data_IF_759606957546
#
_entry.id   IF_759606957546
#
_cell.length_a   1.000
_cell.length_b   1.000
_cell.length_c   1.000
_cell.angle_alpha   90.00
_cell.angle_beta   90.00
_cell.angle_gamma   90.00
#
_symmetry.space_group_name_H-M   'P 1'
#
loop_
_entity.id
_entity.type
_entity.pdbx_description
1 polymer ?
#
# COMPACT_ATOMS: atom_id res chain seq x y z
N UNK A 1 -11.98 14.24 47.19
CA UNK A 1 -13.11 13.45 46.43
C UNK A 1 -12.35 13.09 45.14
N UNK A 2 -12.54 11.74 45.47
CA UNK A 2 -12.26 10.99 43.86
C UNK A 2 -13.46 10.42 43.02
N UNK A 3 -13.15 10.35 41.52
CA UNK A 3 -14.22 8.84 40.98
C UNK A 3 -13.77 9.47 39.68
N UNK A 4 -12.80 9.01 38.96
CA UNK A 4 -13.20 7.08 38.48
C UNK A 4 -13.36 7.57 36.74
N UNK A 5 -12.24 7.12 35.95
CA UNK A 5 -12.50 6.68 34.52
C UNK A 5 -13.00 5.28 34.02
N UNK A 6 -13.73 5.10 33.08
CA UNK A 6 -13.89 3.40 32.89
C UNK A 6 -12.86 3.57 31.62
N UNK A 7 -12.12 2.58 31.45
CA UNK A 7 -11.14 1.33 31.18
C UNK A 7 -12.07 0.60 30.52
N UNK A 8 -12.06 0.31 29.17
CA UNK A 8 -12.76 -1.36 28.36
C UNK A 8 -11.87 -2.00 27.93
N UNK A 9 -11.23 -3.05 28.95
CA UNK A 9 -10.57 -4.05 28.33
C UNK A 9 -11.60 -4.76 27.87
N UNK A 10 -10.98 -5.98 26.66
CA UNK A 10 -11.51 -6.96 25.55
C UNK A 10 -10.41 -8.25 25.77
N UNK A 11 -11.19 -9.29 26.27
CA UNK A 11 -10.28 -10.68 26.71
C UNK A 11 -9.39 -11.35 25.74
N UNK A 12 -8.50 -11.47 26.26
CA UNK A 12 -7.84 -12.92 25.50
C UNK A 12 -7.77 -14.00 25.46
N UNK A 13 -7.92 -14.70 24.66
CA UNK A 13 -8.01 -15.93 23.85
C UNK A 13 -7.10 -17.10 24.52
N UNK A 14 -6.12 -17.78 25.63
CA UNK A 14 -5.14 -18.32 25.43
C UNK A 14 -5.73 -20.18 25.18
N UNK A 15 -5.62 -20.67 24.46
CA UNK A 15 -5.47 -22.18 24.49
C UNK A 15 -4.28 -23.03 24.46
N UNK A 16 -4.42 -24.01 25.49
CA UNK A 16 -3.62 -24.83 26.53
C UNK A 16 -3.11 -25.58 25.30
N UNK A 17 -2.11 -25.96 25.53
CA UNK A 17 -1.02 -27.34 25.04
C UNK A 17 -1.49 -28.80 25.72
N UNK A 18 -1.54 -29.52 25.21
CA UNK A 18 -1.84 -31.06 25.45
C UNK A 18 -0.71 -32.18 24.89
N UNK A 19 0.01 -32.45 25.45
CA UNK A 19 0.85 -33.90 25.08
C UNK A 19 0.08 -34.96 25.19
N UNK A 20 0.22 -35.82 24.14
CA UNK A 20 -0.01 -37.28 24.36
C UNK A 20 0.61 -38.17 23.93
N UNK A 21 1.76 -38.89 24.59
CA UNK A 21 2.71 -39.68 24.00
C UNK A 21 2.07 -41.16 24.46
N UNK A 22 1.74 -41.91 22.93
CA UNK A 22 1.74 -43.89 23.16
C UNK A 22 2.43 -44.53 21.99
N UNK A 23 3.30 -45.13 22.67
CA UNK A 23 4.23 -46.25 22.48
C UNK A 23 3.04 -47.58 21.58
N UNK A 24 3.14 -48.07 21.00
CA UNK A 24 2.49 -49.73 20.35
C UNK A 24 3.50 -50.34 19.55
N UNK A 25 4.51 -51.15 20.01
CA UNK A 25 4.89 -51.79 19.37
C UNK A 25 3.93 -53.47 18.97
N UNK A 26 4.04 -54.06 17.18
CA UNK A 26 3.33 -54.99 17.21
C UNK A 26 3.61 -55.67 15.94
N UNK A 27 4.43 -56.34 16.02
CA UNK A 27 4.84 -57.89 14.98
C UNK A 27 3.57 -58.41 14.36
N UNK A 28 3.52 -58.07 12.82
CA UNK A 28 2.54 -59.20 12.35
C UNK A 28 2.66 -59.86 10.84
N UNK A 29 2.90 -60.81 10.59
CA UNK A 29 3.46 -61.45 9.22
C UNK A 29 2.83 -61.89 8.62
N UNK A 30 2.78 -61.88 7.60
CA UNK A 30 1.57 -62.44 6.04
C UNK A 30 0.55 -61.96 5.71
N UNK A 31 -0.07 -61.61 4.56
CA UNK A 31 -0.66 -62.62 3.30
C UNK A 31 -0.75 -61.79 2.37
N UNK A 32 -0.56 -61.68 0.87
CA UNK A 32 -0.41 -61.01 -0.26
C UNK A 32 -2.29 -61.66 -0.53
N UNK A 33 -3.42 -61.19 -0.35
CA UNK A 33 -4.25 -60.82 -1.10
C UNK A 33 -4.19 -59.88 -2.33
N UNK A 34 -4.33 -60.58 -3.76
CA UNK A 34 -4.36 -60.02 -4.67
C UNK A 34 -6.51 -58.77 -4.99
N UNK A 35 -6.80 -57.74 -4.73
CA UNK A 35 -7.78 -57.38 -4.72
C UNK A 35 -7.91 -56.26 -5.68
N UNK A 36 -8.64 -56.59 -6.95
CA UNK A 36 -8.71 -56.12 -8.07
C UNK A 36 -8.68 -54.40 -8.51
N UNK A 37 -8.40 -54.06 -9.44
CA UNK A 37 -8.33 -52.05 -9.63
C UNK A 37 -9.59 -52.25 -10.18
N UNK A 38 -9.55 -51.29 -9.28
CA UNK A 38 -10.80 -50.73 -9.53
C UNK A 38 -10.07 -49.10 -9.61
N UNK A 39 -10.27 -48.77 -11.16
CA UNK A 39 -10.05 -47.31 -11.86
C UNK A 39 -10.57 -46.37 -11.51
N UNK A 40 -9.69 -45.46 -10.29
CA UNK A 40 -10.67 -44.13 -9.89
C UNK A 40 -10.73 -43.39 -11.27
N UNK A 41 -12.10 -42.88 -11.31
CA UNK A 41 -12.78 -41.97 -12.30
C UNK A 41 -11.80 -40.70 -12.08
N UNK A 42 -11.35 -39.96 -12.92
CA UNK A 42 -10.88 -38.64 -12.43
C UNK A 42 -11.97 -37.93 -12.12
N UNK A 43 -11.80 -37.92 -10.69
CA UNK A 43 -12.14 -36.81 -9.89
C UNK A 43 -11.83 -35.17 -10.32
N UNK A 44 -12.92 -35.11 -11.18
CA UNK A 44 -12.45 -33.54 -11.43
C UNK A 44 -12.70 -32.46 -10.11
N UNK A 45 -11.45 -32.51 -9.93
CA UNK A 45 -10.32 -31.33 -8.63
C UNK A 45 -10.88 -29.92 -9.33
N UNK A 46 -12.30 -29.73 -8.97
CA UNK A 46 -12.54 -28.24 -9.57
C UNK A 46 -11.23 -27.45 -8.63
N UNK A 47 -10.73 -26.92 -10.15
CA UNK A 47 -9.39 -26.11 -9.69
C UNK A 47 -9.98 -25.01 -9.26
N UNK A 48 -10.07 -24.67 -8.04
CA UNK A 48 -10.33 -23.57 -7.41
C UNK A 48 -9.32 -22.26 -8.16
N UNK A 49 -9.50 -21.96 -8.97
CA UNK A 49 -9.17 -20.64 -9.77
C UNK A 49 -7.85 -19.89 -9.35
N UNK A 50 -6.67 -20.57 -8.78
CA UNK A 50 -5.78 -19.41 -8.53
C UNK A 50 -5.96 -18.02 -8.05
N UNK A 51 -6.49 -17.29 -7.05
CA UNK A 51 -5.91 -16.03 -7.31
C UNK A 51 -4.81 -15.59 -7.73
N UNK A 52 -5.05 -14.64 -8.73
CA UNK A 52 -3.72 -14.24 -9.34
C UNK A 52 -3.27 -13.02 -7.78
N UNK A 53 -2.00 -13.81 -7.71
CA UNK A 53 -0.48 -13.30 -6.81
C UNK A 53 -1.01 -12.07 -6.57
N UNK A 54 -1.24 -10.85 -5.63
CA UNK A 54 -1.59 -9.61 -5.66
C UNK A 54 0.13 -9.16 -6.22
N UNK A 55 -0.07 -8.17 -6.87
CA UNK A 55 1.39 -7.00 -6.99
C UNK A 55 0.91 -5.76 -7.23
N UNK A 56 2.17 -4.88 -6.56
CA UNK A 56 2.01 -3.64 -6.71
C UNK A 56 3.89 -2.96 -7.47
N UNK A 57 3.33 -2.14 -8.19
CA UNK A 57 4.70 -1.76 -8.68
C UNK A 57 5.04 -0.64 -9.02
N UNK A 58 6.03 0.05 -8.83
CA UNK A 58 6.51 1.46 -8.79
C UNK A 58 7.53 1.94 -9.67
N UNK A 59 7.66 3.00 -10.05
CA UNK A 59 8.58 3.74 -10.85
C UNK A 59 9.23 4.98 -10.63
N UNK A 60 10.45 5.34 -10.23
CA UNK A 60 10.70 6.74 -9.72
C UNK A 60 10.48 7.39 -10.67
N UNK A 61 9.93 9.06 -10.34
CA UNK A 61 10.06 9.83 -10.93
C UNK A 61 8.51 10.23 -11.62
N UNK A 62 7.66 9.23 -11.64
CA UNK A 62 6.24 8.41 -11.93
C UNK A 62 5.48 9.19 -10.79
N UNK A 63 4.97 10.47 -11.74
CA UNK A 63 3.34 11.36 -10.90
C UNK A 63 2.57 10.10 -10.15
N UNK A 64 1.89 9.33 -10.71
CA UNK A 64 1.15 8.43 -10.05
C UNK A 64 1.57 7.73 -8.99
N UNK A 65 3.24 7.07 -9.20
CA UNK A 65 3.56 6.39 -8.04
C UNK A 65 3.72 7.19 -6.77
N UNK A 66 4.53 8.32 -6.93
CA UNK A 66 4.79 9.24 -6.04
C UNK A 66 3.84 9.94 -5.14
N UNK A 67 2.90 9.96 -5.47
CA UNK A 67 1.57 9.91 -5.02
C UNK A 67 0.41 8.97 -4.27
N UNK A 68 1.38 7.77 -4.91
CA UNK A 68 0.33 6.45 -4.17
C UNK A 68 1.66 6.32 -3.05
N UNK A 69 2.69 6.42 -3.46
CA UNK A 69 3.62 6.08 -2.05
C UNK A 69 3.29 6.73 -1.04
N UNK A 70 3.09 8.48 -1.36
CA UNK A 70 2.65 9.17 -0.53
C UNK A 70 1.35 8.91 0.40
N UNK A 71 0.38 8.88 -0.19
CA UNK A 71 -1.04 8.89 0.08
C UNK A 71 -0.96 7.23 1.06
N UNK A 72 -0.46 6.51 0.51
CA UNK A 72 0.24 4.40 1.01
C UNK A 72 0.47 5.08 2.17
N UNK A 73 1.81 5.17 1.95
CA UNK A 73 2.55 6.12 3.99
C UNK A 73 1.57 6.53 4.78
N UNK A 74 1.11 7.72 4.21
CA UNK A 74 0.41 8.40 5.08
C UNK A 74 -1.09 7.92 5.69
N UNK A 75 -1.50 6.98 5.34
CA UNK A 75 -2.81 6.66 5.33
C UNK A 75 -2.47 5.18 6.20
N UNK A 76 -1.32 4.38 6.03
CA UNK A 76 -0.83 3.11 6.86
C UNK A 76 0.02 4.32 8.51
N UNK A 77 0.19 5.65 8.15
CA UNK A 77 0.79 6.35 9.25
C UNK A 77 -0.51 6.79 10.19
N UNK A 78 -1.70 6.72 9.59
CA UNK A 78 -2.85 7.27 10.16
C UNK A 78 -3.85 6.00 11.51
N UNK A 79 -3.62 4.81 10.25
CA UNK A 79 -4.18 3.66 10.65
C UNK A 79 -3.43 2.65 11.61
N UNK A 80 -2.45 3.15 12.18
CA UNK A 80 -1.38 2.67 12.95
C UNK A 80 -1.85 1.88 14.16
N UNK A 81 -2.09 0.45 14.48
CA UNK A 81 -2.34 -0.45 15.53
C UNK A 81 -2.28 0.38 16.94
N UNK A 82 -1.05 0.43 17.36
CA UNK A 82 -1.10 1.41 18.79
C UNK A 82 -0.94 3.01 18.78
N UNK A 83 -1.85 3.42 17.29
CA UNK A 83 -2.52 4.80 17.41
C UNK A 83 -1.78 5.67 16.43
N UNK A 84 -2.26 6.89 15.67
CA UNK A 84 -1.04 7.36 14.27
C UNK A 84 -0.18 7.43 14.98
N UNK A 85 1.17 7.65 14.25
CA UNK A 85 1.86 7.96 14.08
C UNK A 85 2.16 9.33 13.33
N UNK A 86 2.14 10.09 14.61
CA UNK A 86 2.24 11.70 14.27
C UNK A 86 3.42 11.93 13.69
N UNK A 87 4.90 11.42 14.00
CA UNK A 87 5.82 11.88 13.59
C UNK A 87 6.56 11.35 11.88
N UNK A 88 5.74 10.25 11.66
CA UNK A 88 5.99 9.58 10.34
C UNK A 88 4.97 10.73 9.61
N UNK A 89 3.94 10.78 10.00
CA UNK A 89 2.91 12.19 9.34
C UNK A 89 3.49 13.40 9.16
N UNK A 90 3.90 13.63 10.31
CA UNK A 90 4.74 15.17 9.99
C UNK A 90 5.58 15.02 8.84
N UNK A 91 6.70 13.88 9.00
CA UNK A 91 7.82 13.74 7.91
C UNK A 91 7.22 13.81 6.11
N UNK A 92 6.36 12.70 5.96
CA UNK A 92 5.37 12.83 4.55
C UNK A 92 5.58 14.32 4.38
N UNK A 93 4.19 14.64 5.25
CA UNK A 93 3.79 16.35 4.65
C UNK A 93 5.29 17.14 4.30
N UNK A 94 5.98 17.31 5.25
CA UNK A 94 7.26 17.97 5.16
C UNK A 94 7.97 17.82 3.54
N UNK A 95 7.92 16.53 3.21
CA UNK A 95 8.73 15.92 2.33
C UNK A 95 7.93 16.09 0.69
N UNK A 96 6.66 15.81 0.73
CA UNK A 96 5.63 16.13 -0.48
C UNK A 96 5.16 16.72 -0.34
N UNK A 97 4.25 17.97 0.42
CA UNK A 97 3.68 19.46 0.42
C UNK A 97 5.24 19.94 -0.07
N UNK A 98 4.33 21.52 -0.78
CA UNK A 98 5.15 22.10 -1.05
C UNK A 98 5.19 23.39 0.65
N UNK A 99 5.63 23.91 1.45
CA UNK A 99 5.46 24.75 2.10
C UNK A 99 4.24 25.77 2.24
N UNK A 100 4.31 26.01 1.15
CA UNK A 100 3.34 27.23 0.81
C UNK A 100 1.80 26.20 1.01
N UNK A 101 1.77 24.94 -0.15
CA UNK A 101 0.22 24.32 0.41
C UNK A 101 0.42 23.79 1.91
N UNK A 102 1.16 23.51 2.21
CA UNK A 102 1.46 22.94 3.69
C UNK A 102 0.43 24.10 4.89
N UNK A 103 0.73 25.46 4.49
CA UNK A 103 -0.15 26.21 5.64
C UNK A 103 -1.01 26.45 4.78
N UNK A 104 -1.78 26.36 3.89
CA UNK A 104 -3.05 26.39 3.48
C UNK A 104 -4.07 25.20 3.70
N UNK A 105 -3.41 24.41 3.91
CA UNK A 105 -3.68 23.09 4.53
C UNK A 105 -4.15 23.27 5.90
N UNK A 106 -3.06 23.50 6.62
CA UNK A 106 -3.53 23.66 8.01
C UNK A 106 -4.36 24.55 8.30
N UNK A 107 -4.33 25.71 7.26
CA UNK A 107 -5.42 26.82 8.45
C UNK A 107 -6.79 25.85 7.47
N UNK A 108 -7.03 25.54 6.76
CA UNK A 108 -8.02 24.53 6.09
C UNK A 108 -8.97 23.48 7.49
N UNK A 109 -7.99 22.93 7.71
CA UNK A 109 -7.95 21.99 8.87
C UNK A 109 -8.27 22.30 10.27
N UNK A 110 -7.63 23.47 10.85
CA UNK A 110 -8.21 23.96 11.67
C UNK A 110 -9.57 24.46 11.49
N UNK A 111 -10.08 25.10 9.98
CA UNK A 111 -11.36 25.45 9.97
C UNK A 111 -12.81 24.26 9.90
N UNK A 112 -11.97 23.27 9.18
CA UNK A 112 -12.91 22.15 8.70
C UNK A 112 -13.03 20.95 9.84
N UNK A 113 -11.65 20.77 11.05
CA UNK A 113 -11.82 19.54 11.85
C UNK A 113 -12.00 18.72 11.08
N UNK A 114 -11.21 18.50 10.32
CA UNK A 114 -10.63 17.22 9.28
C UNK A 114 -9.58 17.46 8.71
N UNK A 115 -8.84 15.83 8.31
CA UNK A 115 -7.83 15.69 8.08
C UNK A 115 -7.70 16.59 6.13
N UNK A 116 -6.66 17.53 5.93
CA UNK A 116 -6.65 18.19 4.87
C UNK A 116 -6.40 17.27 3.56
N UNK A 117 -5.25 16.20 4.10
CA UNK A 117 -5.40 15.33 2.60
C UNK A 117 -6.43 14.58 2.38
N UNK A 118 -7.00 13.57 3.13
CA UNK A 118 -7.76 12.74 3.25
C UNK A 118 -9.45 13.61 3.01
N UNK A 119 -9.28 14.66 3.09
CA UNK A 119 -10.48 15.42 3.22
C UNK A 119 -11.81 15.12 4.26
N UNK A 120 -11.57 14.12 5.44
CA UNK A 120 -12.24 13.01 6.11
C UNK A 120 -11.72 13.47 7.32
N UNK A 121 -12.30 13.16 8.31
CA UNK A 121 -12.30 12.95 9.67
C UNK A 121 -11.90 11.53 9.98
N UNK A 122 -12.15 10.38 8.99
CA UNK A 122 -11.59 9.04 9.16
C UNK A 122 -10.60 8.62 8.19
N UNK A 123 -9.94 7.38 8.68
CA UNK A 123 -8.80 7.09 7.50
C UNK A 123 -9.65 6.17 6.60
N UNK A 124 -9.18 6.11 5.29
CA UNK A 124 -9.80 5.24 4.43
C UNK A 124 -9.34 3.71 4.09
N UNK A 125 -10.38 2.59 4.32
CA UNK A 125 -9.93 1.55 4.32
C UNK A 125 -8.94 1.17 2.42
N UNK A 126 -9.71 1.78 1.96
CA UNK A 126 -8.92 1.37 0.18
C UNK A 126 -9.05 2.83 -0.41
N UNK A 127 -7.78 1.94 -1.17
CA UNK A 127 -7.69 3.65 -2.21
C UNK A 127 -6.95 3.44 -3.59
N UNK A 128 -7.29 4.20 -4.54
CA UNK A 128 -6.36 4.13 -5.77
C UNK A 128 -6.41 5.76 -6.38
N UNK A 129 -4.95 5.63 -6.75
CA UNK A 129 -4.10 6.82 -7.45
C UNK A 129 -4.47 6.36 -8.87
N UNK A 130 -4.68 7.01 -9.75
CA UNK A 130 -4.72 7.26 -11.05
C UNK A 130 -4.56 8.94 -12.14
N UNK A 131 -3.61 8.28 -13.28
CA UNK A 131 -3.37 9.03 -13.70
C UNK A 131 -4.30 10.23 -14.24
N UNK A 132 -3.81 11.63 -14.27
CA UNK A 132 -5.23 12.49 -14.42
C UNK A 132 -4.98 13.38 -15.89
N UNK A 133 -5.85 14.64 -16.07
CA UNK A 133 -5.50 14.98 -17.56
C UNK A 133 -4.59 15.39 -18.26
N UNK A 134 -3.89 15.92 -17.27
CA UNK A 134 -2.82 16.97 -17.74
C UNK A 134 -0.82 16.57 -16.89
N UNK A 135 -0.79 15.22 -16.67
CA UNK A 135 0.19 14.85 -16.65
C UNK A 135 1.22 14.52 -15.16
N UNK A 136 0.39 16.09 -14.70
CA UNK A 136 1.02 16.82 -13.30
C UNK A 136 -0.16 16.78 -12.37
N UNK A 137 -1.34 16.07 -12.89
CA UNK A 137 -2.28 15.98 -12.19
C UNK A 137 -2.70 14.39 -11.99
N UNK A 138 -3.09 14.04 -10.81
CA UNK A 138 -3.73 12.63 -10.67
C UNK A 138 -5.08 12.82 -10.14
N UNK A 139 -5.76 11.53 -9.92
CA UNK A 139 -7.09 11.46 -8.90
C UNK A 139 -6.73 10.57 -8.41
N UNK A 140 -7.24 10.82 -6.97
CA UNK A 140 -6.66 10.11 -6.13
C UNK A 140 -7.92 9.56 -5.39
N UNK A 141 -8.90 8.62 -5.39
CA UNK A 141 -9.88 7.96 -5.02
C UNK A 141 -9.63 7.25 -3.80
N UNK A 142 -10.30 7.78 -2.60
CA UNK A 142 -10.28 7.02 -1.06
C UNK A 142 -11.52 6.54 -1.14
N UNK A 143 -11.54 5.65 -0.04
CA UNK A 143 -12.87 4.50 0.12
C UNK A 143 -12.66 4.43 1.70
N UNK A 144 -13.83 4.22 2.60
CA UNK A 144 -14.43 4.76 3.48
C UNK A 144 -15.49 3.92 3.93
N UNK A 145 -15.25 3.15 5.44
CA UNK A 145 -16.10 2.51 5.84
C UNK A 145 -15.94 0.68 5.47
N UNK A 146 -17.20 0.11 5.17
CA UNK A 146 -17.15 -1.32 5.34
C UNK A 146 -17.44 -2.47 6.03
N UNK A 147 -17.43 -3.59 5.43
CA UNK A 147 -18.54 -4.53 6.57
C UNK A 147 -19.61 -4.47 6.63
N UNK A 148 -19.94 -3.73 7.88
CA UNK A 148 -21.50 -3.50 8.55
C UNK A 148 -22.33 -2.11 7.59
N UNK A 149 -20.71 -1.37 7.80
CA UNK A 149 -20.89 0.34 7.86
C UNK A 149 -20.32 0.06 6.02
N UNK A 150 -22.23 1.80 5.60
CA UNK A 150 -21.95 2.41 4.55
C UNK A 150 -20.41 2.68 4.07
N UNK A 151 -19.70 2.14 2.90
CA UNK A 151 -19.33 2.25 2.03
C UNK A 151 -19.42 3.82 1.35
N UNK A 152 -18.21 4.90 1.87
CA UNK A 152 -18.62 6.07 0.91
C UNK A 152 -16.82 6.23 0.27
N UNK A 153 -16.77 6.72 -0.94
CA UNK A 153 -16.29 7.17 -1.44
C UNK A 153 -15.38 8.81 -1.97
N UNK A 154 -14.43 9.16 -1.92
CA UNK A 154 -14.04 10.87 -1.99
C UNK A 154 -12.62 10.77 -3.03
N UNK A 155 -13.37 11.23 -4.49
CA UNK A 155 -12.10 11.28 -5.02
C UNK A 155 -11.77 13.08 -4.96
N UNK A 156 -10.52 12.91 -5.19
CA UNK A 156 -9.38 13.98 -5.10
C UNK A 156 -8.72 14.40 -6.44
N UNK A 157 -8.32 15.58 -6.91
CA UNK A 157 -7.52 15.98 -7.54
C UNK A 157 -6.31 16.32 -7.27
N UNK A 158 -5.42 15.91 -7.27
CA UNK A 158 -4.18 15.70 -6.58
C UNK A 158 -3.14 17.19 -7.68
N UNK A 159 -2.84 17.95 -7.77
CA UNK A 159 -1.83 18.93 -8.41
C UNK A 159 -0.37 18.65 -7.98
N UNK A 160 0.57 18.63 -8.58
CA UNK A 160 2.12 18.49 -8.56
C UNK A 160 2.84 19.50 -9.37
N UNK A 161 3.89 20.35 -8.52
CA UNK A 161 5.02 20.96 -9.22
C UNK A 161 6.22 19.78 -9.86
N UNK A 162 6.63 20.55 -10.97
CA UNK A 162 7.73 19.36 -11.96
C UNK A 162 8.61 18.87 -10.97
N UNK A 163 9.04 19.16 -9.90
CA UNK A 163 10.21 18.79 -8.81
C UNK A 163 9.05 17.41 -7.69
N UNK A 164 8.24 17.40 -8.12
CA UNK A 164 7.17 16.11 -7.51
C UNK A 164 6.20 16.62 -6.28
N UNK A 165 6.40 17.50 -6.14
CA UNK A 165 5.75 17.87 -4.71
C UNK A 165 4.32 18.61 -4.85
N UNK A 166 3.43 18.32 -4.10
CA UNK A 166 1.89 18.33 -3.92
C UNK A 166 1.78 20.01 -4.02
N UNK A 167 0.88 20.68 -4.67
CA UNK A 167 0.65 22.25 -4.75
C UNK A 167 -0.89 22.49 -4.46
N UNK A 168 -1.31 21.45 -4.77
CA UNK A 168 -3.43 21.42 -4.55
C UNK A 168 -3.53 20.06 -4.37
N UNK A 169 -5.08 20.08 -3.80
CA UNK A 169 -5.80 19.06 -3.58
C UNK A 169 -7.10 19.56 -3.54
N UNK A 170 -7.90 19.23 -4.17
CA UNK A 170 -9.55 19.03 -4.72
C UNK A 170 -10.27 18.26 -4.69
N UNK A 171 -11.58 17.95 -4.14
CA UNK A 171 -12.52 17.18 -4.21
C UNK A 171 -12.77 17.54 -5.37
N UNK A 172 -13.54 16.50 -6.31
CA UNK A 172 -13.99 16.34 -7.73
C UNK A 172 -15.49 16.62 -7.43
N UNK A 173 -15.79 16.32 -6.36
CA UNK A 173 -17.49 16.72 -6.05
C UNK A 173 -18.05 17.53 -6.91
N UNK A 174 -19.20 17.66 -7.27
CA UNK A 174 -20.41 18.29 -7.64
C UNK A 174 -20.76 18.28 -6.32
N UNK A 175 -20.66 19.79 -5.30
CA UNK A 175 -21.38 19.73 -4.17
C UNK A 175 -22.71 19.90 -4.90
N UNK A 176 -23.57 19.75 -3.74
CA UNK A 176 -25.35 19.91 -4.35
C UNK A 176 -25.99 20.59 -4.74
N UNK A 177 -25.33 20.80 -6.52
CA UNK A 177 -26.16 21.61 -7.10
C UNK A 177 -27.34 21.39 -7.56
N UNK A 178 -28.11 21.19 -6.54
CA UNK A 178 -29.77 21.18 -6.06
C UNK A 178 -30.26 22.61 -6.28
N UNK A 179 -29.66 23.51 -6.28
CA UNK A 179 -30.08 24.81 -7.03
C UNK A 179 -30.21 25.21 -8.42
N UNK A 180 -28.75 24.29 -8.71
CA UNK A 180 -28.59 24.65 -10.57
C UNK A 180 -28.88 23.40 -11.31
N UNK A 181 -28.93 22.60 -10.90
CA UNK A 181 -29.87 21.53 -11.71
C UNK A 181 -31.10 21.80 -12.28
N UNK A 182 -31.83 22.58 -11.37
CA UNK A 182 -33.25 23.10 -11.96
C UNK A 182 -33.45 24.14 -13.28
N UNK A 183 -32.39 24.79 -13.58
CA UNK A 183 -32.10 25.73 -14.76
C UNK A 183 -31.34 25.06 -15.62
N UNK A 184 -30.96 24.21 -15.54
CA UNK A 184 -30.12 23.23 -16.90
C UNK A 184 -30.99 21.99 -17.52
N UNK A 185 -31.65 21.46 -16.94
CA UNK A 185 -32.80 20.42 -17.39
C UNK A 185 -33.86 21.24 -18.44
N UNK A 186 -33.88 22.52 -18.07
CA UNK A 186 -34.77 22.58 -19.73
C UNK A 186 -34.29 23.14 -20.68
N UNK A 187 -33.11 23.03 -20.82
CA UNK A 187 -32.48 23.55 -22.03
C UNK A 187 -31.83 22.36 -22.89
N UNK A 188 -31.74 21.04 -22.13
CA UNK A 188 -31.28 19.99 -22.87
C UNK A 188 -31.53 18.95 -23.50
N UNK A 189 -32.96 18.92 -23.14
CA UNK A 189 -33.84 17.71 -23.69
C UNK A 189 -34.28 17.85 -24.67
N UNK A 190 -33.71 18.32 -25.84
CA UNK A 190 -33.93 18.34 -27.28
C UNK A 190 -32.80 18.44 -28.55
N UNK A 191 -31.68 18.02 -27.83
CA UNK A 191 -30.44 17.34 -28.08
C UNK A 191 -29.77 15.94 -28.51
N UNK A 192 -30.07 15.37 -27.38
CA UNK A 192 -29.83 13.92 -26.96
C UNK A 192 -30.73 12.19 -27.72
N UNK A 193 -30.55 12.59 -29.02
CA UNK A 193 -30.97 11.54 -29.94
C UNK A 193 -30.23 11.02 -30.71
N UNK A 194 -28.98 11.33 -31.17
CA UNK A 194 -27.86 11.65 -32.57
C UNK A 194 -26.85 11.63 -32.43
N UNK A 195 -26.20 10.99 -30.92
CA UNK A 195 -24.65 11.52 -31.09
C UNK A 195 -24.32 9.66 -30.18
N UNK A 196 -25.06 9.12 -29.88
CA UNK A 196 -24.49 8.04 -29.26
C UNK A 196 -24.32 6.51 -29.72
N UNK A 197 -23.67 6.54 -31.28
CA UNK A 197 -23.27 5.79 -31.54
C UNK A 197 -22.09 5.88 -32.88
N UNK A 198 -21.34 6.90 -32.84
CA UNK A 198 -20.09 7.08 -33.00
C UNK A 198 -18.92 7.20 -31.85
N UNK A 199 -18.47 6.75 -31.08
CA UNK A 199 -17.32 7.03 -30.19
C UNK A 199 -16.93 5.82 -29.22
N UNK A 200 -17.15 4.26 -29.82
CA UNK A 200 -17.00 3.16 -29.59
C UNK A 200 -16.18 2.54 -30.95
N UNK A 201 -15.32 3.30 -30.68
CA UNK A 201 -13.94 2.28 -31.27
C UNK A 201 -12.53 3.57 -31.43
N UNK A 202 -11.94 3.44 -29.86
CA UNK A 202 -10.32 3.76 -30.09
C UNK A 202 -9.95 2.71 -28.52
N UNK A 203 -8.85 1.54 -29.29
CA UNK A 203 -8.65 1.09 -27.65
C UNK A 203 -7.70 2.29 -26.88
N UNK A 204 -8.50 2.25 -25.86
CA UNK A 204 -7.58 3.21 -24.96
C UNK A 204 -6.45 2.22 -24.29
N UNK A 205 -5.14 2.63 -24.42
CA UNK A 205 -4.21 2.03 -23.55
C UNK A 205 -4.81 1.89 -22.18
N UNK A 206 -4.16 1.22 -21.32
CA UNK A 206 -4.91 1.08 -19.85
C UNK A 206 -4.55 2.49 -18.96
N UNK A 207 -5.35 3.11 -18.79
CA UNK A 207 -4.91 4.37 -17.73
C UNK A 207 -4.10 4.10 -16.45
N UNK A 208 -2.87 4.58 -16.43
CA UNK A 208 -2.04 3.81 -15.15
C UNK A 208 -2.66 4.08 -13.89
N UNK A 209 -2.56 3.08 -12.83
CA UNK A 209 -3.19 3.12 -11.58
C UNK A 209 -2.05 2.35 -10.65
N UNK A 210 -2.61 2.75 -9.28
CA UNK A 210 -1.90 1.46 -8.69
C UNK A 210 -2.87 1.88 -7.42
N UNK A 211 -2.98 1.06 -6.32
CA UNK A 211 -4.20 0.79 -5.35
C UNK A 211 -3.81 0.24 -4.69
N UNK A 212 -4.57 -0.02 -3.42
CA UNK A 212 -3.92 -0.14 -1.79
C UNK A 212 -5.08 -0.25 -0.77
N UNK A 213 -5.09 -1.28 -0.07
CA UNK A 213 -5.77 -1.55 0.99
C UNK A 213 -5.29 -1.52 2.75
N UNK A 214 -5.91 -0.60 3.38
CA UNK A 214 -5.08 -0.77 4.36
C UNK A 214 -5.36 -1.83 5.27
N UNK A 215 -4.22 -2.46 5.91
CA UNK A 215 -3.80 -3.69 6.73
C UNK A 215 -3.63 -5.05 5.86
N UNK A 216 -3.14 -4.40 4.69
CA UNK A 216 -3.07 -5.81 3.51
C UNK A 216 -1.58 -5.90 3.59
N UNK A 217 -1.01 -6.51 3.55
CA UNK A 217 0.32 -7.28 3.87
C UNK A 217 1.27 -6.73 2.44
N UNK A 218 0.94 -6.83 1.04
CA UNK A 218 1.58 -6.65 -0.42
C UNK A 218 1.41 -4.88 0.10
N UNK A 219 0.18 -3.91 0.36
CA UNK A 219 0.52 -2.56 0.32
C UNK A 219 1.13 -2.05 1.22
N UNK A 220 1.31 -2.22 2.69
CA UNK A 220 2.04 -2.11 3.44
C UNK A 220 3.31 -1.80 3.28
N UNK A 221 4.06 -2.87 2.46
CA UNK A 221 5.49 -3.22 2.24
C UNK A 221 5.65 -2.13 0.79
N UNK A 222 4.31 -1.88 -0.01
CA UNK A 222 4.31 -1.52 -1.40
C UNK A 222 4.94 -0.03 -0.81
N UNK A 223 3.91 0.84 -0.02
CA UNK A 223 3.96 1.74 0.81
C UNK A 223 5.42 2.05 1.40
N UNK A 224 5.50 1.24 1.90
CA UNK A 224 6.87 1.44 2.70
C UNK A 224 8.19 1.28 1.39
N UNK A 225 8.40 0.80 0.83
CA UNK A 225 9.56 0.72 -0.10
C UNK A 225 9.72 2.27 -1.09
N UNK A 226 8.23 2.26 -1.55
CA UNK A 226 8.05 3.62 -2.41
C UNK A 226 8.24 4.66 -1.97
N UNK A 227 7.68 4.87 -0.41
CA UNK A 227 8.02 6.27 0.08
C UNK A 227 9.68 5.98 0.60
N UNK A 228 10.25 5.39 0.90
CA UNK A 228 11.70 5.16 1.19
C UNK A 228 12.58 5.31 -0.27
N UNK A 229 12.35 5.00 -1.12
CA UNK A 229 12.67 5.13 -2.91
C UNK A 229 12.94 6.29 -3.22
N UNK A 230 11.53 7.15 -2.56
CA UNK A 230 11.09 8.72 -2.62
C UNK A 230 12.00 9.60 -2.10
N UNK A 231 12.00 9.08 -0.47
CA UNK A 231 12.82 9.96 0.37
C UNK A 231 14.61 9.87 0.06
N UNK A 232 14.85 8.94 -0.94
CA UNK A 232 16.58 8.19 -0.78
C UNK A 232 17.03 9.48 -2.44
N UNK A 233 16.32 9.28 -2.86
CA UNK A 233 16.12 10.26 -4.50
C UNK A 233 15.36 11.32 -4.61
N UNK A 234 14.96 12.01 -3.70
CA UNK A 234 13.89 13.17 -3.88
C UNK A 234 15.33 14.87 -4.50
N UNK A 235 14.88 15.02 -4.85
CA UNK A 235 15.44 16.67 -5.85
C UNK A 235 16.08 16.94 -5.37
N UNK A 236 16.05 17.46 -4.56
CA UNK A 236 16.67 18.15 -3.39
C UNK A 236 17.76 17.96 -2.49
N UNK A 237 18.53 16.18 -2.60
CA UNK A 237 19.27 15.43 -2.11
C UNK A 237 18.45 14.49 -0.69
N UNK A 238 18.63 13.41 -0.51
CA UNK A 238 18.02 12.20 0.12
C UNK A 238 17.29 12.86 1.75
N UNK A 239 16.27 12.93 2.28
CA UNK A 239 14.97 13.16 2.96
C UNK A 239 16.01 12.08 4.29
N UNK A 240 16.68 12.36 5.57
CA UNK A 240 16.95 11.45 6.05
C UNK A 240 16.41 11.25 7.27
N UNK A 241 15.53 12.33 7.47
CA UNK A 241 14.34 12.95 8.04
C UNK A 241 12.88 11.88 8.01
N UNK A 242 12.54 12.07 7.05
CA UNK A 242 11.64 11.10 6.65
C UNK A 242 12.45 10.00 6.56
N UNK A 243 13.19 9.09 6.03
CA UNK A 243 14.09 8.09 5.82
C UNK A 243 13.60 7.17 7.23
N UNK A 244 14.00 8.20 8.35
CA UNK A 244 14.46 7.95 9.09
C UNK A 244 13.11 7.36 9.99
N UNK A 245 11.90 8.37 10.02
CA UNK A 245 10.13 8.01 10.31
C UNK A 245 9.86 6.64 9.76
N UNK A 246 10.10 6.12 8.45
CA UNK A 246 9.79 5.58 8.03
C UNK A 246 10.26 3.97 8.20
N UNK A 247 11.80 3.88 8.63
CA UNK A 247 12.21 2.55 9.39
C UNK A 247 11.57 2.68 10.80
N UNK A 248 11.58 3.80 11.27
CA UNK A 248 11.01 3.83 12.64
C UNK A 248 9.63 2.99 13.01
N UNK A 249 9.03 3.43 11.56
CA UNK A 249 7.37 2.94 11.68
C UNK A 249 7.11 1.63 11.32
N UNK A 250 7.83 1.07 10.46
CA UNK A 250 7.67 0.10 9.61
C UNK A 250 8.68 -1.45 10.07
N UNK A 251 9.71 -1.67 11.00
CA UNK A 251 10.23 -1.86 11.31
C UNK A 251 10.84 -2.34 12.45
N UNK A 252 10.59 -3.48 13.14
CA UNK A 252 10.75 -3.76 14.46
C UNK A 252 11.79 -3.04 15.09
N UNK A 253 12.08 -2.28 16.07
CA UNK A 253 13.57 -1.99 17.07
C UNK A 253 14.50 -2.70 16.86
N UNK A 254 14.27 -4.76 17.18
CA UNK A 254 15.38 -5.31 17.24
C UNK A 254 15.98 -5.55 15.60
N UNK A 255 14.82 -5.48 14.29
CA UNK A 255 15.77 -5.59 13.13
C UNK A 255 16.20 -4.05 12.77
N UNK A 256 15.88 -3.08 13.50
CA UNK A 256 16.04 -1.72 12.97
C UNK A 256 17.78 -1.87 13.68
N UNK A 257 18.19 -2.19 14.85
CA UNK A 257 19.26 -2.36 15.05
C UNK A 257 19.93 -3.62 14.23
N UNK A 258 19.82 -4.69 13.73
CA UNK A 258 20.45 -5.46 13.10
C UNK A 258 20.72 -4.56 11.74
N UNK A 259 19.83 -4.06 11.21
CA UNK A 259 20.29 -3.54 9.35
C UNK A 259 21.17 -2.15 10.15
N UNK A 260 21.25 -1.65 11.12
CA UNK A 260 22.46 -0.54 11.22
C UNK A 260 23.62 -1.23 11.38
N UNK A 261 23.84 -2.39 12.16
CA UNK A 261 25.24 -3.29 12.38
C UNK A 261 25.78 -3.91 10.90
N UNK A 262 24.31 -4.59 9.98
CA UNK A 262 25.23 -4.97 8.67
C UNK A 262 25.40 -3.51 7.75
N UNK A 263 24.72 -2.71 7.62
CA UNK A 263 25.03 -1.12 7.08
C UNK A 263 26.75 -1.19 7.36
N UNK A 264 26.64 -1.18 8.50
CA UNK A 264 28.04 -0.42 9.10
C UNK A 264 29.38 -1.52 8.51
N UNK A 265 28.76 -3.05 8.11
CA UNK A 265 30.26 -3.78 7.81
C UNK A 265 29.73 -4.15 6.47
N UNK A 266 28.83 -3.49 5.43
CA UNK A 266 28.38 -3.18 3.67
C UNK A 266 28.49 -2.38 3.19
N UNK A 267 28.88 -1.15 3.63
CA UNK A 267 28.86 -0.09 3.21
C UNK A 267 27.66 0.50 2.44
N UNK A 268 25.84 -0.24 2.68
CA UNK A 268 25.36 -0.24 1.79
C UNK A 268 23.43 0.02 2.17
N UNK A 269 22.73 0.55 1.79
CA UNK A 269 21.83 0.62 2.65
C UNK A 269 21.02 -0.47 2.92
N UNK A 270 20.28 -0.96 4.27
CA UNK A 270 20.26 -1.92 4.47
C UNK A 270 19.05 -2.39 4.39
N UNK A 271 17.90 -1.29 4.14
CA UNK A 271 16.46 -1.89 3.80
C UNK A 271 16.90 -2.10 1.59
N UNK A 272 17.10 -1.43 0.82
CA UNK A 272 17.29 -1.47 -0.04
C UNK A 272 18.51 -2.77 -0.86
N UNK A 273 18.95 -2.71 -0.03
CA UNK A 273 20.22 -4.47 0.15
C UNK A 273 21.53 -3.67 -0.83
N UNK A 274 21.80 -2.59 -1.53
CA UNK A 274 22.01 -1.86 -2.60
C UNK A 274 22.81 -0.19 -1.95
N UNK A 275 24.02 0.06 -2.77
CA UNK A 275 24.45 1.23 -2.26
C UNK A 275 23.43 2.37 -3.58
N UNK A 276 23.15 2.18 -4.59
CA UNK A 276 22.11 3.24 -5.53
C UNK A 276 20.54 2.94 -5.12
N UNK A 277 19.72 3.54 -5.28
CA UNK A 277 18.08 3.83 -5.35
C UNK A 277 18.11 2.78 -6.54
N UNK A 278 16.41 2.47 -6.15
CA UNK A 278 16.12 1.40 -7.49
C UNK A 278 15.29 2.42 -8.43
N UNK A 279 15.57 1.94 -9.76
CA UNK A 279 14.58 2.97 -10.36
C UNK A 279 12.79 2.76 -10.89
N UNK A 280 13.06 0.98 -10.47
CA UNK A 280 11.72 0.58 -10.46
C UNK A 280 12.04 -0.30 -9.39
N UNK A 281 10.47 -0.76 -8.57
CA UNK A 281 10.31 -1.95 -7.49
C UNK A 281 9.12 -2.43 -8.15
N UNK A 282 9.31 -3.47 -7.68
CA UNK A 282 7.44 -4.41 -7.55
C UNK A 282 7.76 -5.00 -6.29
N UNK A 283 6.53 -5.17 -5.75
CA UNK A 283 6.21 -5.73 -4.11
C UNK A 283 5.55 -6.85 -4.72
N UNK A 284 5.25 -8.15 -4.29
CA UNK A 284 4.05 -9.08 -4.19
C UNK A 284 4.35 -10.24 -3.32
N UNK A 285 3.28 -10.59 -3.44
CA UNK A 285 3.54 -12.13 -2.48
C UNK A 285 4.19 -13.00 -2.61
N UNK A 286 4.50 -13.44 -1.90
CA UNK A 286 5.99 -13.83 -1.33
C UNK A 286 5.33 -15.77 -1.32
N UNK A 287 6.52 -16.44 -1.02
CA UNK A 287 6.22 -17.57 -1.01
C UNK A 287 5.51 -18.42 -0.08
N UNK A 288 4.85 -17.39 0.94
CA UNK A 288 3.88 -18.16 2.16
C UNK A 288 3.54 -16.32 2.56
N UNK A 289 2.27 -16.78 3.24
CA UNK A 289 1.29 -15.30 4.18
C UNK A 289 2.36 -14.45 4.52
N UNK A 290 3.83 -15.28 5.31
CA UNK A 290 4.44 -14.03 5.76
C UNK A 290 5.37 -13.20 5.36
N UNK A 291 5.56 -13.94 4.24
CA UNK A 291 6.44 -13.69 3.11
C UNK A 291 6.06 -12.42 2.25
N UNK A 292 6.87 -11.12 2.14
CA UNK A 292 6.54 -10.34 0.43
C UNK A 292 7.92 -10.56 -0.47
N UNK A 293 7.61 -11.07 -1.81
CA UNK A 293 8.82 -10.70 -2.78
C UNK A 293 8.56 -9.32 -3.18
N UNK A 294 10.20 -8.62 -2.67
CA UNK A 294 10.36 -7.61 -3.55
C UNK A 294 11.55 -7.60 -4.73
N UNK A 295 11.32 -6.98 -5.78
CA UNK A 295 12.21 -6.82 -6.41
C UNK A 295 12.55 -5.39 -6.61
N UNK A 296 13.65 -5.23 -6.80
CA UNK A 296 13.97 -3.88 -7.16
C UNK A 296 14.76 -3.82 -8.52
N UNK A 297 14.78 -2.97 -9.30
CA UNK A 297 15.31 -2.65 -10.59
C UNK A 297 16.45 -1.20 -10.73
N UNK A 298 17.52 -2.08 -11.02
CA UNK A 298 18.51 -0.29 -11.03
C UNK A 298 19.41 -0.27 -12.08
N UNK A 299 19.69 0.88 -12.61
CA UNK A 299 20.06 1.30 -14.02
C UNK A 299 19.12 1.19 -14.94
N UNK A 300 19.45 1.07 -16.23
CA UNK A 300 18.73 1.65 -17.52
C UNK A 300 19.14 2.43 -18.20
N UNK A 301 18.46 2.75 -19.52
CA UNK A 301 19.30 3.65 -20.94
C UNK A 301 20.20 2.87 -21.41
N UNK A 302 21.74 3.88 -21.32
CA UNK A 302 23.09 3.21 -21.79
C UNK A 302 23.18 2.44 -20.73
N UNK A 303 23.15 2.02 -19.36
CA UNK A 303 23.84 1.35 -18.23
C UNK A 303 23.23 -0.11 -18.04
N UNK A 304 23.71 -1.32 -18.07
CA UNK A 304 23.37 -2.30 -17.60
C UNK A 304 21.83 -2.64 -16.84
N UNK A 305 20.77 -2.76 -16.73
CA UNK A 305 19.92 -3.03 -16.05
C UNK A 305 20.28 -4.48 -15.17
N UNK A 306 20.14 -4.15 -13.48
CA UNK A 306 20.32 -5.05 -12.81
C UNK A 306 19.33 -5.02 -11.67
N UNK A 307 19.00 -6.19 -11.51
CA UNK A 307 17.48 -6.57 -10.87
C UNK A 307 18.59 -7.33 -9.63
N UNK A 308 17.87 -6.98 -8.41
CA UNK A 308 17.93 -7.42 -6.94
C UNK A 308 16.49 -7.78 -6.24
N UNK A 309 16.31 -9.41 -5.69
CA UNK A 309 15.30 -10.17 -5.49
C UNK A 309 15.65 -10.04 -3.69
N UNK A 310 14.48 -9.76 -3.03
CA UNK A 310 14.16 -9.33 -1.83
C UNK A 310 13.39 -10.76 -1.03
N UNK A 311 13.51 -11.02 0.04
CA UNK A 311 12.67 -11.82 0.25
C UNK A 311 12.15 -10.87 2.15
N UNK A 312 11.06 -9.87 2.07
CA UNK A 312 11.04 -9.21 3.61
C UNK A 312 9.52 -10.51 4.48
N UNK A 313 10.11 -10.21 5.25
CA UNK A 313 10.04 -10.79 6.49
C UNK A 313 8.91 -9.98 7.55
N UNK A 314 7.63 -10.61 7.81
CA UNK A 314 6.58 -10.00 8.81
C UNK A 314 6.13 -10.59 9.76
N UNK A 315 6.36 -9.41 10.82
CA UNK A 315 5.47 -9.97 12.24
C UNK A 315 4.09 -10.29 11.84
N UNK A 316 3.62 -11.77 12.74
CA UNK A 316 2.50 -12.38 12.45
C UNK A 316 1.45 -11.22 12.92
N UNK A 317 1.42 -10.07 13.71
CA UNK A 317 0.45 -9.83 14.45
C UNK A 317 0.40 -8.17 14.14
N UNK A 318 1.38 -7.70 13.89
CA UNK A 318 1.16 -6.28 13.47
C UNK A 318 1.76 -5.67 12.15
N UNK A 319 2.44 -6.95 10.92
CA UNK A 319 2.69 -7.00 10.00
C UNK A 319 4.23 -5.61 9.82
N UNK A 320 4.97 -5.36 10.78
CA UNK A 320 6.19 -4.58 10.84
C UNK A 320 7.21 -6.09 10.12
N UNK A 321 7.67 -5.43 9.62
CA UNK A 321 9.06 -5.73 9.13
C UNK A 321 10.16 -6.05 10.15
N UNK A 322 10.33 -7.61 10.07
CA UNK A 322 11.37 -8.61 11.01
C UNK A 322 12.62 -9.14 10.54
N UNK A 323 12.45 -9.20 8.92
CA UNK A 323 13.97 -9.22 8.17
C UNK A 323 13.55 -9.14 6.55
N UNK A 324 14.30 -8.37 6.16
CA UNK A 324 15.14 -8.55 4.42
C UNK A 324 16.30 -9.27 4.45
N UNK A 325 15.93 -10.35 3.57
CA UNK A 325 17.40 -11.01 2.80
C UNK A 325 16.70 -11.12 1.06
N UNK A 326 18.45 -11.46 0.36
CA UNK A 326 18.22 -11.19 -0.60
C UNK A 326 18.32 -12.88 -1.30
N UNK A 327 17.11 -13.22 -1.94
CA UNK A 327 17.46 -14.27 -2.70
C UNK A 327 18.61 -14.57 -3.46
N UNK A 328 19.63 -15.32 -3.12
CA UNK A 328 20.15 -15.90 -3.87
C UNK A 328 20.19 -16.04 -5.71
N UNK A 329 20.60 -15.76 -6.53
CA UNK A 329 19.95 -15.53 -7.61
C UNK A 329 20.55 -17.37 -7.97
N UNK A 330 19.16 -17.56 -8.64
CA UNK A 330 19.54 -19.04 -9.13
C UNK A 330 20.36 -19.28 -10.58
#
# INVERSE_FOLDING_TARGET
MSRNTPARRRPGRRAAVAAGLVLAVGLGVSTQVAAQAAVPAPVKASAKAAAALRTVSGFNGDVVTQVADFYGAYIDAKDDAAGPDTALAKALRAHYLTPAFAKQLAAWEKTNQADGLLRAQNVPVQWTVSEGGNGLEVVVTLTFGGGESPTTTTDLVVKQEPTGRITDIRTTSIAPAKAAAKAAAKASAKASAKASAKASAKASAAVRSVSGRTGDSVTQVADFYGAYVDAKDAPVGPDAALAKALRAHYLTPAFAKQLKAWEKTNQADGVLRAQNVPVQWTVSEGANSREIAVTHTFGGGESPTVTTDLVVELEPVFGDVTGIRTTSAR
#
